data_IF_090450028717
#
_entry.id   IF_090450028717
#
_cell.length_a   1.000
_cell.length_b   1.000
_cell.length_c   1.000
_cell.angle_alpha   90.00
_cell.angle_beta   90.00
_cell.angle_gamma   90.00
#
_symmetry.space_group_name_H-M   'P 1'
#
loop_
_entity.id
_entity.type
_entity.pdbx_description
1 polymer ?
#
# COMPACT_ATOMS: atom_id res chain seq x y z
N UNK A 1 -19.80 6.42 -3.31
CA UNK A 1 -19.53 6.23 -4.43
C UNK A 1 -19.35 5.44 -5.43
N UNK A 2 -19.63 5.13 -6.70
CA UNK A 2 -18.74 3.83 -7.39
C UNK A 2 -19.58 3.83 -9.03
N UNK A 3 -19.10 2.37 -9.53
CA UNK A 3 -19.74 2.09 -10.81
C UNK A 3 -20.52 1.10 -11.06
N UNK A 4 -20.72 0.32 -10.52
CA UNK A 4 -21.80 -0.82 -9.78
C UNK A 4 -22.85 -0.34 -9.14
N UNK A 5 -24.21 -0.25 -9.74
CA UNK A 5 -25.52 0.68 -9.24
C UNK A 5 -25.69 -0.70 -7.78
N UNK A 6 -26.01 -1.66 -8.30
CA UNK A 6 -26.08 -3.14 -7.61
C UNK A 6 -25.41 -3.43 -6.07
N UNK A 7 -24.03 -2.99 -6.43
CA UNK A 7 -23.17 -3.26 -5.26
C UNK A 7 -22.81 -2.16 -4.12
N UNK A 8 -23.14 -0.84 -4.48
CA UNK A 8 -23.25 0.57 -4.02
C UNK A 8 -24.66 1.00 -3.48
N UNK A 9 -25.60 0.53 -4.16
CA UNK A 9 -27.33 0.57 -3.47
C UNK A 9 -27.41 -0.71 -2.37
N UNK A 10 -26.89 -1.52 -2.56
CA UNK A 10 -27.32 -2.73 -1.29
C UNK A 10 -26.29 -2.53 -0.61
N UNK A 11 -24.96 -1.58 -0.30
CA UNK A 11 -24.37 -1.13 0.54
C UNK A 11 -24.69 -0.10 1.53
N UNK A 12 -25.09 0.72 0.69
CA UNK A 12 -25.83 2.12 1.04
C UNK A 12 -27.32 1.75 2.12
N UNK A 13 -27.96 0.62 1.37
CA UNK A 13 -29.13 0.72 1.73
C UNK A 13 -28.97 -0.28 3.17
N UNK A 14 -27.69 -1.35 3.66
CA UNK A 14 -27.52 -1.62 4.54
C UNK A 14 -27.00 -0.70 5.67
N UNK A 15 -26.52 -0.06 5.49
CA UNK A 15 -26.34 1.23 6.61
C UNK A 15 -26.62 2.32 6.94
N UNK A 16 -27.84 2.65 5.61
CA UNK A 16 -28.39 3.65 5.36
C UNK A 16 -27.74 5.06 5.34
N UNK A 17 -26.84 4.84 4.18
CA UNK A 17 -26.08 6.12 3.70
C UNK A 17 -26.31 6.10 2.12
N UNK A 18 -26.01 7.57 2.16
CA UNK A 18 -26.17 8.04 0.28
C UNK A 18 -25.67 7.90 -0.14
N UNK A 19 -25.88 7.56 -1.65
CA UNK A 19 -24.96 6.79 -2.28
C UNK A 19 -25.19 7.50 -3.74
N UNK A 20 -24.08 7.66 -4.57
CA UNK A 20 -23.88 8.27 -6.04
C UNK A 20 -23.34 6.95 -7.26
N UNK A 21 -24.36 6.79 -7.96
CA UNK A 21 -23.29 6.15 -9.32
C UNK A 21 -22.47 6.58 -9.90
N UNK A 22 -21.32 6.78 -10.05
CA UNK A 22 -20.35 7.55 -10.88
C UNK A 22 -19.18 6.91 -11.20
N UNK A 23 -18.58 6.75 -12.50
CA UNK A 23 -17.90 6.51 -13.24
C UNK A 23 -16.45 7.80 -12.95
N UNK A 24 -15.39 7.14 -12.34
CA UNK A 24 -14.61 8.41 -11.72
C UNK A 24 -13.76 8.95 -12.88
N UNK A 25 -14.46 8.91 -14.19
CA UNK A 25 -13.36 9.78 -15.40
C UNK A 25 -15.10 10.80 -15.30
N UNK A 26 -15.51 10.86 -14.51
CA UNK A 26 -16.69 11.91 -14.12
C UNK A 26 -16.91 12.41 -13.01
N UNK A 27 -15.88 12.53 -12.39
CA UNK A 27 -15.61 13.40 -11.03
C UNK A 27 -16.30 14.39 -10.71
N UNK A 28 -16.46 15.54 -11.79
CA UNK A 28 -16.96 17.22 -12.37
C UNK A 28 -18.72 16.83 -11.52
N UNK A 29 -19.53 15.11 -11.81
CA UNK A 29 -20.84 15.51 -11.45
C UNK A 29 -20.97 14.94 -9.78
N UNK A 30 -19.50 15.21 -8.69
CA UNK A 30 -20.02 15.27 -7.99
C UNK A 30 -19.69 16.80 -7.50
N UNK A 31 -19.39 17.88 -7.87
CA UNK A 31 -19.83 19.34 -7.83
C UNK A 31 -20.43 19.78 -6.57
N UNK A 32 -22.17 19.26 -6.96
CA UNK A 32 -23.02 20.20 -6.19
C UNK A 32 -23.21 19.00 -5.19
N UNK A 33 -22.20 18.48 -4.51
CA UNK A 33 -22.81 17.62 -3.21
C UNK A 33 -21.07 17.68 -2.44
N UNK A 34 -20.55 17.91 -3.31
CA UNK A 34 -18.76 18.30 -2.42
C UNK A 34 -18.82 19.09 -1.90
N UNK A 35 -19.04 19.79 -1.64
CA UNK A 35 -18.97 20.86 -0.37
C UNK A 35 -19.52 20.55 0.81
N UNK A 36 -19.88 19.62 1.32
CA UNK A 36 -20.58 19.30 2.68
C UNK A 36 -19.19 18.03 3.24
N UNK A 37 -18.32 17.69 1.97
CA UNK A 37 -17.26 17.29 2.63
C UNK A 37 -15.67 17.52 2.54
N UNK A 38 -15.04 17.44 3.46
CA UNK A 38 -13.81 17.60 3.98
C UNK A 38 -12.19 16.25 2.73
N UNK A 39 -13.35 15.44 2.69
CA UNK A 39 -12.22 14.37 3.03
C UNK A 39 -12.36 13.37 1.23
N UNK A 40 -11.89 12.71 0.76
CA UNK A 40 -11.86 11.68 -0.38
C UNK A 40 -11.07 10.44 0.23
N UNK A 41 -11.82 8.99 0.46
CA UNK A 41 -11.19 7.64 0.80
C UNK A 41 -11.24 7.07 -0.92
N UNK A 42 -10.07 7.11 -1.42
CA UNK A 42 -10.23 6.52 -2.87
C UNK A 42 -10.41 4.93 -2.67
N UNK A 43 -11.23 3.91 -2.44
CA UNK A 43 -11.40 2.74 -2.53
C UNK A 43 -11.39 1.85 -4.00
N UNK A 44 -11.01 2.69 -5.08
CA UNK A 44 -11.36 2.29 -6.50
C UNK A 44 -9.68 1.86 -7.05
N UNK A 45 -9.06 0.60 -6.87
CA UNK A 45 -8.36 0.08 -7.33
C UNK A 45 -8.52 -0.68 -9.35
N UNK A 46 -7.41 -0.62 -9.80
CA UNK A 46 -6.68 -0.47 -9.79
C UNK A 46 -5.68 1.22 -9.52
N UNK A 47 -5.03 1.22 -8.48
CA UNK A 47 -5.00 2.37 -8.17
C UNK A 47 -3.83 3.36 -9.21
N UNK A 48 -3.27 2.86 -9.89
CA UNK A 48 -2.08 3.32 -10.90
C UNK A 48 -2.96 4.08 -12.26
N UNK A 49 -4.81 3.46 -11.94
CA UNK A 49 -5.25 3.85 -13.20
C UNK A 49 -6.20 5.30 -12.86
N UNK A 50 -6.41 5.36 -11.29
CA UNK A 50 -7.58 6.42 -10.96
C UNK A 50 -7.29 7.02 -9.73
N UNK A 51 -5.60 6.92 -9.24
CA UNK A 51 -5.25 7.77 -8.33
C UNK A 51 -5.10 9.26 -8.26
N UNK A 52 -4.18 9.21 -9.71
CA UNK A 52 -4.09 10.74 -10.17
C UNK A 52 -5.11 11.89 -10.70
N UNK A 53 -5.98 10.97 -11.28
CA UNK A 53 -7.50 11.80 -11.85
C UNK A 53 -8.36 12.61 -10.01
N UNK A 54 -8.06 11.20 -9.02
CA UNK A 54 -8.92 11.70 -8.16
C UNK A 54 -7.82 12.80 -7.25
N UNK A 55 -6.47 12.51 -7.25
CA UNK A 55 -6.24 14.13 -6.32
C UNK A 55 -5.84 14.52 -6.70
N UNK A 56 -6.00 15.21 -7.87
CA UNK A 56 -6.15 16.32 -9.23
C UNK A 56 -7.41 17.18 -8.86
N UNK A 57 -8.26 16.44 -8.69
CA UNK A 57 -9.89 16.81 -8.12
C UNK A 57 -9.92 17.08 -7.03
N UNK A 58 -9.21 16.24 -5.84
CA UNK A 58 -9.12 17.02 -4.34
C UNK A 58 -8.67 18.01 -4.31
N UNK A 59 -7.44 18.11 -5.41
CA UNK A 59 -6.41 19.29 -5.16
C UNK A 59 -7.39 20.64 -5.83
N UNK A 60 -8.29 20.31 -7.12
CA UNK A 60 -9.28 21.52 -7.48
C UNK A 60 -9.90 21.88 -5.83
N UNK A 61 -10.52 21.02 -5.85
CA UNK A 61 -11.90 20.71 -4.54
C UNK A 61 -11.39 21.61 -3.40
N UNK A 62 -9.93 21.38 -2.82
CA UNK A 62 -9.53 21.36 -1.44
C UNK A 62 -9.92 20.85 -0.79
N UNK A 63 -10.12 19.18 -1.11
CA UNK A 63 -10.09 18.18 -0.66
C UNK A 63 -9.06 17.71 -0.28
N UNK A 64 -8.83 16.65 1.33
CA UNK A 64 -8.05 15.83 1.42
C UNK A 64 -8.31 14.72 0.81
N UNK A 65 -7.07 14.01 0.57
CA UNK A 65 -7.09 12.52 -0.38
C UNK A 65 -6.36 11.48 0.51
N UNK A 66 -7.11 10.18 0.56
CA UNK A 66 -6.68 9.09 1.43
C UNK A 66 -6.77 7.89 0.13
N UNK A 67 -6.05 6.97 -0.04
CA UNK A 67 -6.15 5.99 -0.07
C UNK A 67 -5.69 4.80 0.07
N UNK A 68 -5.70 3.18 0.03
CA UNK A 68 -5.71 2.18 0.48
C UNK A 68 -4.37 1.62 -0.70
N UNK A 69 -3.54 2.18 -1.32
CA UNK A 69 -2.61 2.07 -2.25
C UNK A 69 -1.23 0.76 -1.77
N UNK A 70 -1.35 -0.35 -2.12
CA UNK A 70 0.61 -0.62 -2.01
C UNK A 70 1.42 -0.49 -2.90
N UNK A 71 0.79 0.31 -4.55
CA UNK A 71 1.40 0.90 -5.45
C UNK A 71 3.08 1.77 -5.25
N UNK A 72 4.34 1.25 -5.82
CA UNK A 72 5.10 2.14 -5.76
C UNK A 72 4.90 3.01 -6.45
N UNK A 73 4.65 3.06 -7.84
CA UNK A 73 4.43 3.90 -8.85
C UNK A 73 3.15 5.07 -8.25
N UNK A 74 2.25 4.44 -7.17
CA UNK A 74 1.13 5.69 -6.90
C UNK A 74 1.45 6.49 -5.78
N UNK A 75 2.56 5.94 -5.34
CA UNK A 75 3.50 6.82 -4.27
C UNK A 75 4.53 7.74 -4.99
N UNK A 76 5.00 7.42 -5.52
CA UNK A 76 5.96 8.44 -6.40
C UNK A 76 5.34 9.68 -7.04
N UNK A 77 4.07 9.04 -7.99
CA UNK A 77 3.38 10.04 -8.48
C UNK A 77 2.88 11.28 -7.88
N UNK A 78 1.87 10.28 -6.42
CA UNK A 78 1.21 11.21 -5.56
C UNK A 78 1.81 12.50 -4.65
N UNK A 79 3.50 11.90 -4.53
CA UNK A 79 4.69 12.67 -3.89
C UNK A 79 4.63 14.12 -5.03
N UNK A 80 5.10 14.02 -6.33
CA UNK A 80 4.87 15.12 -7.16
C UNK A 80 4.03 16.12 -6.69
N UNK A 81 2.21 16.10 -5.93
CA UNK A 81 1.63 16.74 -5.76
C UNK A 81 1.87 17.63 -4.46
N UNK A 82 3.51 17.35 -3.92
CA UNK A 82 3.54 17.89 -2.58
C UNK A 82 3.58 19.42 -2.81
N UNK A 83 3.83 19.83 -3.26
CA UNK A 83 4.01 21.39 -3.24
C UNK A 83 2.49 21.70 -3.48
N UNK A 84 1.41 21.43 -4.61
CA UNK A 84 0.46 22.21 -4.76
C UNK A 84 -0.59 21.87 -3.48
N UNK A 85 -0.61 20.57 -3.68
CA UNK A 85 -1.63 20.27 -1.87
C UNK A 85 -0.79 21.03 -0.70
N UNK A 86 0.00 21.67 -0.48
CA UNK A 86 0.48 22.06 0.50
C UNK A 86 0.03 23.53 0.52
N UNK A 87 0.47 24.32 -0.72
CA UNK A 87 -0.25 25.33 -0.81
C UNK A 87 -2.34 25.69 -0.74
N UNK A 88 -2.60 24.48 -1.08
CA UNK A 88 -4.39 23.91 -1.17
C UNK A 88 -4.43 24.06 0.47
N UNK A 89 -3.15 23.80 1.78
CA UNK A 89 -3.87 23.31 2.73
C UNK A 89 -4.84 21.89 2.71
N UNK A 90 -4.36 21.39 1.95
CA UNK A 90 -4.88 19.67 1.74
C UNK A 90 -3.82 18.31 2.50
N UNK A 91 -3.82 17.83 2.79
CA UNK A 91 -3.15 16.48 3.12
C UNK A 91 -3.26 15.38 1.71
N UNK A 92 -2.42 15.08 1.02
CA UNK A 92 -2.49 14.22 0.05
C UNK A 92 -1.64 12.57 0.83
N UNK A 93 -2.66 11.96 1.06
CA UNK A 93 -1.89 10.58 2.08
C UNK A 93 -2.21 9.21 1.18
N UNK A 94 -1.63 8.46 0.20
CA UNK A 94 -1.68 7.38 -0.23
C UNK A 94 -1.47 6.33 0.53
N UNK A 95 -2.28 5.26 0.80
CA UNK A 95 -1.70 4.05 1.40
C UNK A 95 -1.97 3.92 2.59
N UNK A 96 -3.26 4.33 2.73
CA UNK A 96 -3.66 4.31 4.50
C UNK A 96 -3.61 2.97 5.45
N UNK A 97 -4.15 2.00 4.65
CA UNK A 97 -3.97 0.34 4.49
C UNK A 97 -2.71 -0.48 5.39
N UNK A 98 -2.78 -1.53 5.36
CA UNK A 98 -1.89 -2.44 5.66
C UNK A 98 -0.71 -2.82 4.90
N UNK A 99 -1.06 -2.13 3.79
CA UNK A 99 0.07 -2.19 2.52
C UNK A 99 1.36 -1.36 3.20
N UNK A 100 1.31 0.07 4.27
CA UNK A 100 2.09 0.66 4.79
C UNK A 100 2.03 1.22 5.81
N UNK A 101 0.97 1.44 6.33
CA UNK A 101 0.56 2.11 7.71
C UNK A 101 1.66 1.35 8.82
N UNK A 102 1.19 0.33 9.17
CA UNK A 102 2.06 -0.73 10.35
C UNK A 102 4.18 -0.76 9.96
N UNK A 103 4.19 -0.98 8.86
CA UNK A 103 5.66 -1.68 8.13
C UNK A 103 6.45 0.41 7.99
N UNK A 104 5.36 1.10 7.61
CA UNK A 104 6.38 2.90 7.65
C UNK A 104 6.44 2.91 8.73
N UNK A 105 5.33 3.16 9.90
CA UNK A 105 5.47 3.57 11.40
C UNK A 105 6.60 2.66 11.99
N UNK A 106 6.59 0.89 11.80
CA UNK A 106 7.92 0.12 12.13
C UNK A 106 9.25 0.86 11.55
N UNK A 107 9.34 1.26 10.27
CA UNK A 107 10.36 1.57 9.49
C UNK A 107 10.79 3.02 10.40
N UNK A 108 10.63 3.83 10.91
CA UNK A 108 9.88 5.37 11.22
C UNK A 108 10.94 5.30 13.02
N UNK A 109 9.63 4.43 13.47
CA UNK A 109 10.65 3.90 15.01
C UNK A 109 11.69 3.34 14.92
N UNK A 110 12.37 2.09 14.29
CA UNK A 110 13.96 1.72 14.13
C UNK A 110 14.76 3.24 13.35
N UNK A 111 14.37 3.94 12.94
CA UNK A 111 15.40 5.07 12.22
C UNK A 111 15.28 6.24 13.38
N UNK A 112 14.46 6.12 14.37
CA UNK A 112 14.92 7.29 15.50
C UNK A 112 15.75 6.48 16.26
N UNK A 113 15.97 4.82 16.88
CA UNK A 113 16.70 4.22 17.47
C UNK A 113 17.90 4.12 16.95
N UNK A 114 18.28 4.33 15.25
CA UNK A 114 19.39 4.40 14.91
C UNK A 114 19.81 5.57 14.04
N UNK A 115 19.79 6.72 14.36
CA UNK A 115 19.41 7.72 13.13
C UNK A 115 20.50 8.05 11.79
N UNK A 116 21.31 7.33 12.23
CA UNK A 116 22.43 6.88 11.11
C UNK A 116 22.46 5.78 10.17
N UNK A 117 21.18 5.38 10.17
CA UNK A 117 21.26 4.30 9.76
C UNK A 117 21.41 4.09 7.91
N UNK A 118 21.80 3.34 7.80
CA UNK A 118 22.59 3.67 5.75
C UNK A 118 21.25 2.39 5.20
N UNK A 119 20.81 1.55 5.67
CA UNK A 119 19.54 0.19 5.48
C UNK A 119 18.68 -0.19 6.19
N UNK A 120 17.70 -0.47 5.49
CA UNK A 120 16.47 -0.84 6.08
C UNK A 120 16.16 -2.04 5.57
N UNK A 121 15.83 -3.42 6.19
CA UNK A 121 14.70 -4.54 6.08
C UNK A 121 13.44 -4.64 6.12
N UNK A 122 12.49 -4.52 6.21
CA UNK A 122 11.21 -4.76 6.25
C UNK A 122 10.46 -5.99 5.99
N UNK A 123 9.77 -6.84 6.90
CA UNK A 123 9.99 -8.14 6.49
C UNK A 123 8.01 -8.37 6.68
N UNK A 124 7.29 -9.14 6.37
CA UNK A 124 6.00 -9.54 7.08
C UNK A 124 5.73 -10.86 6.61
N UNK A 125 4.75 -11.69 7.66
CA UNK A 125 3.96 -12.61 7.68
C UNK A 125 2.35 -12.26 7.74
N UNK A 126 2.05 -12.13 6.36
CA UNK A 126 0.32 -11.68 6.05
C UNK A 126 -0.44 -13.23 6.36
N UNK A 127 -1.38 -12.83 7.55
CA UNK A 127 -2.54 -13.87 7.60
C UNK A 127 -3.44 -13.94 6.46
N UNK A 128 -4.22 -14.91 6.36
CA UNK A 128 -5.23 -15.06 5.59
C UNK A 128 -5.40 -15.13 4.05
N UNK A 129 -4.87 -15.31 3.38
CA UNK A 129 -4.28 -14.98 1.85
C UNK A 129 -4.70 -13.88 1.38
N UNK A 130 -4.85 -13.90 -0.05
CA UNK A 130 -4.87 -12.75 -0.85
C UNK A 130 -6.44 -12.05 -1.37
N UNK A 131 -6.50 -10.90 -1.42
CA UNK A 131 -7.83 -10.52 -1.71
C UNK A 131 -8.13 -10.79 -3.05
N UNK A 132 -9.18 -10.65 -4.22
CA UNK A 132 -9.61 -10.31 -5.44
C UNK A 132 -8.49 -9.30 -5.76
N UNK A 133 -8.62 -7.94 -4.86
CA UNK A 133 -8.23 -6.77 -5.04
C UNK A 133 -6.73 -7.16 -5.08
N UNK A 134 -6.19 -7.80 -4.05
CA UNK A 134 -4.87 -8.12 -4.05
C UNK A 134 -4.46 -8.67 -5.29
N UNK A 135 -5.33 -9.95 -5.74
CA UNK A 135 -4.97 -10.52 -7.21
C UNK A 135 -4.73 -9.82 -8.18
N UNK A 136 -5.40 -9.17 -8.54
CA UNK A 136 -5.61 -8.19 -9.55
C UNK A 136 -4.35 -7.44 -9.59
N UNK A 137 -3.65 -6.27 -8.69
CA UNK A 137 -2.67 -5.78 -8.20
C UNK A 137 -1.35 -6.43 -8.67
N UNK A 138 -1.50 -7.94 -8.19
CA UNK A 138 -0.01 -8.60 -8.16
C UNK A 138 -0.49 -8.84 -9.90
N UNK A 139 -1.29 -9.46 -10.46
CA UNK A 139 -1.46 -9.64 -11.86
C UNK A 139 -0.89 -7.99 -12.94
N UNK A 140 -1.18 -7.40 -12.66
CA UNK A 140 -0.98 -5.96 -13.17
C UNK A 140 0.48 -5.75 -13.28
N UNK A 141 1.05 -6.21 -11.84
CA UNK A 141 2.76 -6.39 -11.76
C UNK A 141 3.49 -7.74 -12.72
N UNK A 142 2.39 -7.96 -13.25
CA UNK A 142 3.39 -9.79 -13.94
C UNK A 142 4.12 -8.85 -15.34
N UNK A 143 5.46 -8.81 -15.39
CA UNK A 143 6.13 -8.72 -16.05
C UNK A 143 6.75 -7.75 -15.99
N UNK A 144 6.77 -6.99 -14.38
CA UNK A 144 7.46 -5.53 -14.00
C UNK A 144 8.92 -6.05 -13.30
N UNK A 145 8.75 -7.74 -12.91
CA UNK A 145 10.37 -7.96 -12.00
C UNK A 145 9.53 -7.25 -10.60
N UNK A 146 10.74 -7.30 -9.96
CA UNK A 146 11.09 -6.88 -8.55
C UNK A 146 11.51 -5.24 -8.42
N UNK A 147 11.11 -4.86 -7.16
CA UNK A 147 12.01 -3.53 -7.02
C UNK A 147 12.60 -3.42 -5.56
N UNK A 148 13.78 -2.56 -5.29
CA UNK A 148 14.17 -2.13 -4.08
C UNK A 148 14.73 -0.77 -4.36
N UNK A 149 14.76 -0.58 -3.24
CA UNK A 149 15.74 0.86 -3.18
C UNK A 149 16.90 1.01 -2.56
N UNK A 150 18.35 2.02 -3.62
CA UNK A 150 19.69 1.66 -3.33
C UNK A 150 19.92 3.16 -3.57
N UNK A 151 20.52 3.25 -3.27
CA UNK A 151 21.37 4.64 -2.90
C UNK A 151 20.15 5.96 -3.22
N UNK A 152 19.65 6.01 -2.23
CA UNK A 152 17.69 6.63 -2.24
C UNK A 152 17.27 6.62 -3.55
N UNK A 153 17.47 5.97 -4.57
CA UNK A 153 16.54 5.59 -6.17
C UNK A 153 16.02 3.99 -5.89
N UNK A 154 14.92 3.94 -6.73
CA UNK A 154 14.30 2.80 -6.70
C UNK A 154 15.08 1.80 -8.19
N UNK A 155 15.42 1.03 -7.91
CA UNK A 155 15.82 0.18 -9.21
C UNK A 155 14.99 -0.99 -9.47
N UNK A 156 14.59 -1.67 -10.36
CA UNK A 156 14.26 -2.72 -10.90
C UNK A 156 15.03 -3.75 -10.77
N UNK A 157 14.45 -4.60 -9.95
CA UNK A 157 15.35 -6.24 -10.09
C UNK A 157 15.12 -7.22 -10.31
N UNK A 158 15.29 -8.68 -10.26
CA UNK A 158 14.44 -9.78 -10.56
C UNK A 158 13.52 -9.86 -9.64
N UNK A 159 12.58 -10.89 -9.77
CA UNK A 159 11.89 -11.74 -8.40
C UNK A 159 12.09 -12.08 -7.87
N UNK A 160 12.05 -12.24 -6.37
CA UNK A 160 12.66 -13.12 -5.50
C UNK A 160 14.25 -12.52 -5.54
N UNK A 161 14.27 -11.48 -5.37
CA UNK A 161 16.06 -10.69 -5.79
C UNK A 161 16.32 -11.33 -4.59
N UNK A 162 16.22 -10.81 -3.22
CA UNK A 162 17.02 -11.53 -2.19
C UNK A 162 16.19 -12.80 -1.44
N UNK A 163 16.61 -13.47 -0.56
CA UNK A 163 15.93 -14.24 0.32
C UNK A 163 16.26 -14.66 1.14
N UNK A 164 15.59 -14.50 2.82
CA UNK A 164 16.29 -14.34 4.05
C UNK A 164 15.21 -15.31 4.66
N UNK A 165 16.00 -15.31 6.47
CA UNK A 165 14.83 -16.36 6.92
C UNK A 165 14.21 -15.12 8.20
N UNK A 166 13.38 -15.30 8.30
CA UNK A 166 12.98 -13.97 9.55
C UNK A 166 12.35 -14.80 10.57
N UNK A 167 12.76 -14.50 12.00
CA UNK A 167 11.50 -15.09 12.93
C UNK A 167 10.76 -13.81 13.20
N UNK A 168 9.31 -14.23 12.42
CA UNK A 168 8.05 -13.84 12.79
C UNK A 168 6.95 -14.49 13.86
N UNK A 169 6.10 -14.69 14.11
CA UNK A 169 5.47 -15.82 15.08
C UNK A 169 6.42 -17.11 15.06
N UNK A 170 6.77 -17.62 13.85
CA UNK A 170 7.74 -19.14 13.89
C UNK A 170 9.22 -18.49 13.52
N UNK A 171 10.25 -19.37 13.82
CA UNK A 171 11.70 -19.03 13.85
C UNK A 171 11.69 -19.38 12.39
N UNK A 172 12.62 -18.70 11.59
CA UNK A 172 13.37 -19.27 10.39
C UNK A 172 12.43 -19.58 9.05
N UNK A 173 11.32 -18.82 9.19
CA UNK A 173 10.60 -18.47 8.17
C UNK A 173 11.46 -17.88 6.67
N UNK A 174 11.36 -18.33 5.46
CA UNK A 174 11.81 -18.21 4.46
C UNK A 174 10.49 -17.03 3.70
N UNK A 175 11.56 -15.90 3.41
CA UNK A 175 11.05 -14.87 2.96
C UNK A 175 11.83 -14.32 1.76
N UNK A 176 10.90 -13.82 0.31
CA UNK A 176 11.91 -12.88 -0.42
C UNK A 176 11.07 -11.21 -0.84
N UNK A 177 12.19 -11.16 -1.53
CA UNK A 177 11.88 -9.57 -1.83
C UNK A 177 10.68 -9.63 -2.73
N UNK A 178 10.10 -8.30 -2.58
CA UNK A 178 8.62 -7.57 -3.54
C UNK A 178 8.61 -6.55 -3.45
N UNK A 179 8.42 -6.14 -4.60
CA UNK A 179 8.06 -4.76 -4.77
C UNK A 179 7.00 -4.21 -4.08
N UNK A 180 7.18 -3.63 -2.98
CA UNK A 180 5.78 -3.56 -1.47
C UNK A 180 6.00 -2.08 -2.02
N UNK A 181 4.51 -0.90 -1.28
CA UNK A 181 5.25 -0.02 -1.18
C UNK A 181 5.64 1.25 -0.25
N UNK A 182 6.56 0.32 1.00
CA UNK A 182 7.61 0.71 1.55
C UNK A 182 8.87 0.99 1.10
N UNK A 183 8.62 0.27 -0.06
CA UNK A 183 10.55 0.71 -1.36
C UNK A 183 10.45 2.59 -1.32
N UNK A 184 9.31 2.62 -1.70
CA UNK A 184 8.99 4.75 -1.70
C UNK A 184 8.46 4.86 -0.36
N UNK A 185 7.57 4.61 0.04
CA UNK A 185 6.91 5.55 1.66
C UNK A 185 7.91 5.81 2.65
N UNK A 186 8.66 4.46 3.05
CA UNK A 186 9.83 4.44 3.92
C UNK A 186 10.98 5.25 3.66
N UNK A 187 11.16 5.66 2.54
CA UNK A 187 12.35 6.44 2.32
C UNK A 187 11.86 7.60 2.53
N UNK A 188 10.44 8.34 2.09
CA UNK A 188 10.26 10.06 2.76
C UNK A 188 10.05 9.58 3.96
N UNK A 189 9.67 8.72 5.26
CA UNK A 189 9.44 8.99 6.13
C UNK A 189 10.89 9.20 6.84
N UNK A 190 11.77 8.07 6.37
CA UNK A 190 12.77 8.04 7.28
C UNK A 190 14.49 8.38 6.54
N UNK A 191 14.63 8.93 5.91
CA UNK A 191 15.53 9.09 4.51
C UNK A 191 16.82 8.09 4.49
N UNK A 192 16.51 7.00 5.11
CA UNK A 192 17.44 5.74 4.84
C UNK A 192 17.41 5.49 3.10
N UNK A 193 18.43 5.21 3.12
CA UNK A 193 18.93 5.09 1.43
C UNK A 193 18.48 3.40 0.92
N UNK A 194 18.70 3.03 1.65
CA UNK A 194 18.73 1.74 1.11
C UNK A 194 17.83 0.81 1.90
N UNK A 195 16.56 0.65 0.93
CA UNK A 195 15.26 0.09 1.30
C UNK A 195 14.98 -1.54 0.88
N UNK A 196 14.77 -2.48 1.68
CA UNK A 196 14.24 -3.88 1.09
C UNK A 196 13.14 -4.04 1.69
N UNK A 197 12.30 -4.62 0.83
CA UNK A 197 10.98 -5.40 1.99
C UNK A 197 10.82 -6.92 1.44
N UNK A 198 10.57 -7.53 2.33
CA UNK A 198 10.45 -9.04 2.12
C UNK A 198 8.79 -9.61 2.38
N UNK A 199 8.78 -10.36 2.16
CA UNK A 199 7.50 -11.45 1.59
C UNK A 199 7.49 -12.67 2.41
N UNK A 200 7.08 -13.31 3.78
CA UNK A 200 7.43 -14.83 4.11
C UNK A 200 6.11 -16.02 2.95
N UNK A 201 7.19 -16.31 2.44
CA UNK A 201 6.02 -17.34 1.52
C UNK A 201 6.82 -18.66 1.34
N UNK A 202 6.29 -20.05 1.00
CA UNK A 202 6.45 -21.35 1.21
C UNK A 202 7.71 -21.29 0.05
N UNK A 203 8.82 -22.39 0.32
CA UNK A 203 9.69 -22.26 -0.29
C UNK A 203 9.85 -23.04 -1.94
N UNK A 204 8.74 -23.20 -2.03
CA UNK A 204 8.06 -23.75 -3.49
C UNK A 204 7.75 -22.43 -4.17
N UNK A 205 7.10 -21.31 -3.28
CA UNK A 205 6.54 -20.24 -4.02
C UNK A 205 7.64 -19.12 -4.86
N UNK A 206 8.52 -19.38 -3.74
CA UNK A 206 9.98 -18.51 -3.62
C UNK A 206 10.50 -19.06 -5.40
N UNK A 207 10.87 -20.36 -5.39
CA UNK A 207 11.45 -21.10 -6.54
C UNK A 207 9.91 -20.27 -7.59
N UNK A 208 9.16 -21.08 -7.77
CA UNK A 208 8.22 -20.10 -8.87
C UNK A 208 8.33 -18.89 -9.47
N UNK A 209 8.60 -18.19 -8.44
CA UNK A 209 8.64 -16.38 -8.40
C UNK A 209 10.20 -16.33 -9.36
N UNK A 210 11.28 -17.08 -9.08
CA UNK A 210 12.55 -16.68 -9.35
C UNK A 210 12.46 -17.53 -10.91
N UNK A 211 11.65 -18.51 -10.76
CA UNK A 211 11.68 -19.04 -12.56
C UNK A 211 10.85 -18.11 -13.75
N UNK A 212 9.88 -16.91 -12.88
CA UNK A 212 8.88 -15.86 -13.87
C UNK A 212 10.14 -15.03 -15.00
N UNK A 213 11.48 -14.67 -14.22
CA UNK A 213 12.26 -14.14 -15.07
C UNK A 213 12.35 -14.61 -16.50
N UNK A 214 12.29 -15.87 -16.79
CA UNK A 214 12.51 -16.57 -17.85
C UNK A 214 11.09 -16.57 -18.87
N UNK A 215 10.11 -16.01 -18.28
CA UNK A 215 8.51 -15.88 -19.19
C UNK A 215 8.20 -14.57 -19.14
N UNK A 216 9.00 -13.11 -18.55
CA UNK A 216 8.95 -12.06 -18.04
C UNK A 216 8.08 -11.79 -18.95
N UNK A 217 8.09 -11.65 -20.06
CA UNK A 217 8.09 -11.37 -21.30
C UNK A 217 6.46 -11.69 -22.21
N UNK A 218 6.43 -12.96 -21.73
CA UNK A 218 4.96 -13.59 -22.42
C UNK A 218 4.05 -13.09 -20.96
N UNK A 219 3.71 -13.03 -19.87
CA UNK A 219 3.43 -12.80 -18.61
C UNK A 219 2.73 -11.05 -18.76
N UNK A 220 4.03 -9.96 -19.45
CA UNK A 220 4.35 -8.73 -19.65
C UNK A 220 2.94 -8.69 -20.76
N UNK A 221 2.23 -9.37 -21.36
CA UNK A 221 1.33 -9.39 -22.35
C UNK A 221 0.08 -8.74 -22.15
N UNK A 222 -0.51 -7.98 -22.65
CA UNK A 222 -1.97 -7.27 -21.86
C UNK A 222 -3.02 -8.87 -21.93
N UNK A 223 -3.31 -9.56 -22.97
CA UNK A 223 -4.02 -10.60 -23.17
C UNK A 223 -3.62 -12.14 -22.21
N UNK A 224 -2.75 -12.05 -21.91
CA UNK A 224 -2.25 -12.78 -20.88
C UNK A 224 -2.63 -12.42 -19.52
N UNK A 225 -2.03 -11.44 -19.19
CA UNK A 225 -2.87 -10.75 -17.92
C UNK A 225 -4.18 -10.76 -17.91
N UNK A 226 -5.11 -10.23 -18.73
CA UNK A 226 -6.53 -10.68 -18.92
C UNK A 226 -7.43 -11.85 -18.91
N UNK A 227 -6.57 -12.95 -19.43
CA UNK A 227 -6.97 -14.06 -19.68
C UNK A 227 -6.87 -14.60 -17.94
N UNK A 228 -5.58 -14.64 -17.52
CA UNK A 228 -5.67 -14.19 -16.26
C UNK A 228 -6.43 -14.08 -14.80
N UNK A 229 -6.75 -12.56 -15.58
CA UNK A 229 -7.81 -11.50 -14.63
C UNK A 229 -9.37 -12.52 -14.69
N UNK A 230 -9.55 -13.15 -15.67
CA UNK A 230 -10.73 -13.99 -15.43
C UNK A 230 -11.05 -14.80 -14.72
N UNK A 231 -9.93 -15.30 -14.34
CA UNK A 231 -9.83 -16.81 -13.66
C UNK A 231 -10.04 -16.69 -11.99
N UNK A 232 -9.68 -15.17 -11.86
CA UNK A 232 -10.02 -15.13 -10.25
C UNK A 232 -11.39 -14.67 -9.97
N UNK A 233 -11.60 -15.21 -8.81
CA UNK A 233 -13.01 -15.30 -8.01
C UNK A 233 -12.98 -14.09 -7.27
N UNK A 234 -14.40 -13.50 -7.41
CA UNK A 234 -14.71 -12.13 -6.41
C UNK A 234 -14.19 -12.78 -4.90
N UNK A 235 -14.30 -11.90 -3.85
CA UNK A 235 -14.70 -12.55 -2.41
C UNK A 235 -12.91 -11.78 -2.09
N UNK A 236 -12.37 -12.01 -0.86
CA UNK A 236 -11.92 -12.04 0.03
C UNK A 236 -11.56 -13.19 1.12
N UNK A 237 -10.39 -13.21 2.32
CA UNK A 237 -10.97 -13.88 3.50
C UNK A 237 -12.53 -13.81 4.11
N UNK A 238 -12.84 -14.78 4.67
CA UNK A 238 -14.50 -14.40 5.35
C UNK A 238 -14.12 -13.72 6.98
N UNK A 239 -15.13 -13.35 7.68
CA UNK A 239 -14.76 -12.60 8.47
C UNK A 239 -14.36 -13.56 9.80
N UNK A 240 -14.51 -14.73 9.90
CA UNK A 240 -14.37 -15.99 10.87
C UNK A 240 -12.34 -15.97 10.59
N UNK A 241 -12.44 -16.05 9.45
CA UNK A 241 -10.80 -16.27 8.80
C UNK A 241 -10.03 -15.12 9.68
N UNK A 242 -10.46 -13.66 9.31
CA UNK A 242 -9.80 -12.88 9.71
C UNK A 242 -10.16 -12.43 10.94
N UNK A 243 -11.09 -12.62 11.52
CA UNK A 243 -10.77 -12.29 13.33
C UNK A 243 -9.72 -13.53 14.34
N UNK A 244 -9.73 -14.68 13.34
CA UNK A 244 -8.41 -15.70 13.92
C UNK A 244 -7.30 -15.58 13.54
N UNK A 245 -7.27 -14.50 12.43
CA UNK A 245 -5.57 -13.91 11.77
C UNK A 245 -4.81 -13.21 12.42
N UNK A 246 -3.91 -12.74 12.25
CA UNK A 246 -2.60 -11.78 12.88
C UNK A 246 -1.83 -11.61 11.96
N UNK A 247 -0.89 -10.31 11.75
CA UNK A 247 -0.09 -9.95 10.39
C UNK A 247 1.50 -9.93 11.47
N UNK A 248 2.50 -10.59 11.33
CA UNK A 248 3.85 -10.36 11.87
C UNK A 248 4.70 -9.32 10.98
N UNK A 249 5.15 -8.34 12.03
CA UNK A 249 6.85 -7.48 10.77
C UNK A 249 7.67 -7.82 11.97
N UNK A 250 8.60 -7.81 10.60
CA UNK A 250 10.19 -8.04 11.46
C UNK A 250 10.58 -6.26 10.60
N UNK A 251 11.09 -5.41 11.26
CA UNK A 251 11.90 -4.53 10.80
C UNK A 251 13.20 -4.55 11.23
N UNK A 252 14.65 -4.02 10.52
CA UNK A 252 15.68 -4.07 10.94
C UNK A 252 16.64 -2.66 9.99
N UNK A 253 17.28 -2.22 10.90
CA UNK A 253 18.13 -0.96 10.28
C UNK A 253 19.53 -0.98 10.66
N UNK A 254 20.05 -0.58 9.88
CA UNK A 254 21.65 -0.86 10.13
C UNK A 254 22.82 0.40 9.41
N UNK A 255 23.66 0.46 9.84
CA UNK A 255 24.48 1.61 9.63
C UNK A 255 25.79 0.77 9.06
N UNK A 256 26.99 1.74 8.18
CA UNK A 256 28.08 1.17 7.71
C UNK A 256 29.84 1.19 8.46
N UNK A 257 29.09 1.32 9.92
CA UNK A 257 29.45 1.02 10.96
C UNK A 257 29.29 -0.23 11.90
N UNK A 258 28.59 -0.79 11.35
CA UNK A 258 28.48 -2.17 11.79
C UNK A 258 27.56 -2.10 12.95
N UNK A 259 26.58 -1.27 13.42
CA UNK A 259 25.35 -0.94 14.03
C UNK A 259 24.01 -1.55 13.83
N UNK A 260 23.38 -2.28 14.18
CA UNK A 260 21.84 -2.84 13.72
C UNK A 260 20.81 -3.05 15.26
N UNK A 261 19.60 -2.38 14.66
CA UNK A 261 18.83 -2.44 15.75
C UNK A 261 17.28 -2.78 14.76
N UNK A 262 16.58 -4.11 15.60
CA UNK A 262 15.68 -4.90 14.85
C UNK A 262 14.29 -4.87 16.15
N UNK A 263 13.30 -4.29 15.38
CA UNK A 263 12.03 -4.73 16.24
C UNK A 263 10.93 -5.77 15.13
N UNK A 264 10.22 -6.06 16.23
CA UNK A 264 9.22 -6.82 15.67
C UNK A 264 7.39 -6.42 16.11
N UNK A 265 6.64 -6.54 15.39
CA UNK A 265 5.25 -5.97 15.13
C UNK A 265 4.01 -6.66 15.02
N UNK A 266 3.19 -7.46 15.91
CA UNK A 266 2.07 -7.94 16.11
C UNK A 266 1.18 -7.12 15.62
N UNK A 267 0.03 -7.46 14.18
CA UNK A 267 -0.54 -6.48 14.01
C UNK A 267 -1.88 -7.33 13.79
N UNK A 268 -3.24 -6.84 13.95
CA UNK A 268 -4.27 -7.23 13.32
C UNK A 268 -4.30 -7.95 11.85
N UNK A 269 -5.24 -8.61 11.14
CA UNK A 269 -5.23 -9.36 9.61
C UNK A 269 -5.27 -7.94 8.70
N UNK A 270 -4.45 -8.17 8.02
CA UNK A 270 -4.28 -6.62 6.76
C UNK A 270 -5.65 -6.69 6.64
N UNK A 271 -7.03 -6.78 6.35
CA UNK A 271 -8.12 -6.38 5.74
C UNK A 271 -8.82 -5.32 7.41
N UNK A 272 -8.43 -6.05 8.35
CA UNK A 272 -9.63 -5.48 9.47
C UNK A 272 -8.67 -3.72 9.88
N UNK A 273 -7.59 -4.17 9.71
CA UNK A 273 -5.96 -3.13 9.82
C UNK A 273 -6.52 -2.06 9.11
N UNK A 274 -6.44 -2.55 7.57
CA UNK A 274 -6.78 -1.53 6.38
C UNK A 274 -7.75 -0.83 6.31
N UNK A 275 -8.84 -1.39 7.42
CA UNK A 275 -10.44 -0.81 7.65
C UNK A 275 -10.24 0.16 8.52
N UNK A 276 -9.72 -0.20 9.69
CA UNK A 276 -9.38 0.95 10.58
C UNK A 276 -8.87 1.58 11.08
N UNK A 277 -7.68 1.21 10.14
CA UNK A 277 -6.33 2.61 9.72
C UNK A 277 -7.00 3.33 9.05
N UNK A 278 -7.64 3.30 8.21
CA UNK A 278 -7.94 4.62 6.89
C UNK A 278 -9.53 4.82 7.57
N UNK A 279 -9.99 4.46 8.50
CA UNK A 279 -10.90 5.28 9.08
C UNK A 279 -10.33 5.97 10.21
N UNK A 280 -9.15 5.65 10.74
CA UNK A 280 -8.62 6.78 12.27
C UNK A 280 -8.35 7.68 11.58
N UNK A 281 -7.68 7.34 10.34
CA UNK A 281 -6.25 8.32 9.77
C UNK A 281 -7.89 9.67 9.42
N UNK A 282 -8.73 9.30 8.65
CA UNK A 282 -9.97 10.26 8.48
C UNK A 282 -10.41 10.73 9.54
N UNK A 283 -10.68 10.19 10.82
CA UNK A 283 -11.38 10.95 11.77
C UNK A 283 -10.06 12.10 12.28
N UNK A 284 -8.66 11.39 12.15
CA UNK A 284 -7.93 12.76 12.49
C UNK A 284 -7.97 13.64 11.51
N UNK A 285 -7.88 13.31 10.36
CA UNK A 285 -7.86 14.59 9.13
C UNK A 285 -9.28 15.61 9.63
N UNK A 286 -10.69 14.85 9.77
CA UNK A 286 -11.63 15.82 10.35
C UNK A 286 -11.68 16.17 11.45
N UNK A 287 -10.52 15.54 12.82
CA UNK A 287 -10.88 16.67 13.87
C UNK A 287 -9.65 17.70 13.51
N UNK A 288 -8.94 17.87 12.07
CA UNK A 288 -8.34 19.04 12.46
C UNK A 288 -6.63 18.85 12.71
N UNK A 289 -6.16 17.55 12.71
CA UNK A 289 -4.80 17.06 13.19
C UNK A 289 -4.66 16.30 12.02
N UNK A 290 -3.81 16.87 11.02
CA UNK A 290 -3.39 17.07 9.76
C UNK A 290 -2.19 17.86 9.45
N UNK A 291 -1.50 17.31 8.56
CA UNK A 291 -0.32 18.06 8.06
C UNK A 291 -0.19 18.39 6.58
N UNK A 292 -0.24 19.34 5.58
CA UNK A 292 -0.47 20.10 4.53
C UNK A 292 0.50 18.94 3.63
N UNK A 293 0.18 18.77 1.97
CA UNK A 293 0.95 18.07 1.22
C UNK A 293 1.05 17.05 1.26
N UNK A 294 1.94 16.25 0.74
CA UNK A 294 1.85 14.46 0.63
C UNK A 294 2.53 13.74 1.92
N UNK A 295 1.72 12.97 2.40
CA UNK A 295 2.32 12.68 3.83
C UNK A 295 2.53 10.95 3.49
N UNK A 296 2.93 10.07 4.75
CA UNK A 296 2.82 9.20 4.66
C UNK A 296 2.49 8.88 6.38
N UNK A 297 1.94 7.40 6.45
CA UNK A 297 1.45 7.26 7.48
C UNK A 297 2.05 7.64 8.72
N UNK A 298 3.78 7.78 9.19
CA UNK A 298 4.17 7.73 9.46
C UNK A 298 5.26 9.13 9.88
N UNK A 299 5.01 9.88 8.73
CA UNK A 299 5.26 11.37 8.57
C UNK A 299 4.18 12.19 9.18
N UNK A 300 3.01 11.77 9.43
CA UNK A 300 1.67 12.84 9.70
C UNK A 300 1.75 12.38 11.15
N UNK A 301 1.94 11.18 11.48
CA UNK A 301 1.78 10.71 12.73
C UNK A 301 2.33 10.02 13.75
#
# INVERSE_FOLDING_TARGET
VGRNDQKISSIANQYDLPYKVLDIKNLKELNPIIENYALIINCAGPFSETADQVIRYCIEMQLHYTDITGEIGVFEMAKTFHQEAKEKGIMVMPGTGFDVVPSDCLAKYLSEKLPDATDLELAFNGGGGPSHGTMLTAISGLGKGGAIRKDGKIIEVPNAYEVKKFDFDKPGMSAATIPWGDVSTAYYSTKIPNIKVFMAMPPKMIQSMKMLKYVQGILGLSIVKNLIKSQIKEGGPSEDSRAKSNSYLVGKVSNDKGASIMAKLKALDGYTLTAEASVLIAEKILAGNFKSGYQTPSSAY
#
